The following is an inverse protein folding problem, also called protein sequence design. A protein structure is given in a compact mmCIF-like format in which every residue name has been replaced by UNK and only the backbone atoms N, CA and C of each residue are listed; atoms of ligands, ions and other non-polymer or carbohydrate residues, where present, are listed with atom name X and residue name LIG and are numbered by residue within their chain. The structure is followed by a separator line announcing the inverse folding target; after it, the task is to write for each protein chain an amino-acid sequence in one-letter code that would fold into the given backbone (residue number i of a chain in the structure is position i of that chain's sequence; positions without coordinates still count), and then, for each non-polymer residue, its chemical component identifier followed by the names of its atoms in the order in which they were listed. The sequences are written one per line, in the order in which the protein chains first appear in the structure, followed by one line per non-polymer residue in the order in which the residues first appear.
data_IF_831580146556
#
_entry.id   IF_831580146556
#
_cell.length_a   1.000
_cell.length_b   1.000
_cell.length_c   1.000
_cell.angle_alpha   90.00
_cell.angle_beta   90.00
_cell.angle_gamma   90.00
#
_symmetry.space_group_name_H-M   'P 1'
#
loop_
_entity.id
_entity.type
_entity.pdbx_description
1 polymer ?
#
# COMPACT_ATOMS: atom_id res chain seq x y z
N UNK A 1 -9.57 -13.86 -50.09
CA UNK A 1 -9.56 -12.90 -49.57
C UNK A 1 -10.31 -12.51 -49.06
N UNK A 2 -10.61 -12.42 -47.42
CA UNK A 2 -11.26 -11.96 -46.80
C UNK A 2 -11.20 -12.23 -44.91
N UNK A 3 -10.36 -11.67 -44.42
CA UNK A 3 -9.88 -11.88 -43.32
C UNK A 3 -11.09 -11.14 -42.22
N UNK A 4 -11.74 -11.80 -41.42
CA UNK A 4 -12.86 -11.54 -40.29
C UNK A 4 -12.48 -9.80 -40.00
N UNK A 5 -13.36 -8.95 -39.28
CA UNK A 5 -12.50 -7.94 -39.27
C UNK A 5 -12.41 -8.07 -37.37
N UNK A 6 -11.14 -8.44 -36.61
CA UNK A 6 -11.18 -9.10 -35.43
C UNK A 6 -11.04 -7.75 -34.32
N UNK A 7 -11.49 -6.61 -35.08
CA UNK A 7 -11.46 -5.42 -34.80
C UNK A 7 -12.24 -4.73 -33.24
N UNK A 8 -13.55 -5.43 -33.06
CA UNK A 8 -14.38 -5.13 -31.97
C UNK A 8 -13.89 -5.65 -30.51
N UNK A 9 -13.09 -6.55 -31.17
CA UNK A 9 -12.60 -7.48 -29.50
C UNK A 9 -11.74 -6.95 -29.21
N UNK A 10 -10.34 -6.57 -29.81
CA UNK A 10 -9.57 -5.70 -29.13
C UNK A 10 -9.69 -4.66 -28.58
N UNK A 11 -10.90 -4.08 -28.74
CA UNK A 11 -10.74 -2.44 -28.46
C UNK A 11 -11.41 -2.86 -26.22
N UNK A 12 -11.93 -3.94 -26.21
CA UNK A 12 -12.58 -4.28 -25.02
C UNK A 12 -11.63 -4.77 -23.93
N UNK A 13 -10.43 -4.81 -24.24
CA UNK A 13 -9.44 -5.70 -23.53
C UNK A 13 -8.86 -4.36 -22.77
N UNK A 14 -8.19 -2.92 -23.33
CA UNK A 14 -7.64 -2.16 -22.82
C UNK A 14 -8.35 -1.34 -21.76
N UNK A 15 -9.49 -1.27 -21.77
CA UNK A 15 -10.26 -0.53 -20.36
C UNK A 15 -9.60 -1.10 -18.98
N UNK A 16 -9.08 -2.73 -18.95
CA UNK A 16 -9.00 -3.82 -18.45
C UNK A 16 -7.61 -3.72 -17.40
N UNK A 17 -6.43 -2.41 -17.84
CA UNK A 17 -5.52 -2.26 -17.36
C UNK A 17 -6.25 -1.26 -16.67
N UNK A 18 -6.68 -1.49 -15.34
CA UNK A 18 -6.56 -0.62 -14.02
C UNK A 18 -5.24 -0.54 -13.39
N UNK A 19 -4.71 -0.26 -13.23
CA UNK A 19 -3.33 -0.15 -12.28
C UNK A 19 -4.11 -0.40 -10.73
N UNK A 20 -4.77 -0.91 -10.49
CA UNK A 20 -4.83 -1.09 -8.93
C UNK A 20 -3.86 -1.46 -8.20
N UNK A 21 -2.89 -1.41 -8.67
CA UNK A 21 -1.81 -2.53 -8.52
C UNK A 21 -0.55 -1.96 -6.96
N UNK A 22 -1.10 -1.15 -7.28
CA UNK A 22 -0.06 0.01 -6.12
C UNK A 22 -0.17 -0.11 -4.62
N UNK A 23 -1.44 -0.34 -3.98
CA UNK A 23 -2.16 -0.07 -2.76
C UNK A 23 -1.07 -2.24 -2.00
N UNK A 24 -1.60 -2.70 -2.98
CA UNK A 24 -1.56 -4.20 -2.59
C UNK A 24 -0.25 -4.70 -1.92
N UNK A 25 1.09 -3.70 -2.62
CA UNK A 25 2.22 -4.61 -1.85
C UNK A 25 2.42 -3.42 -1.01
N UNK A 26 2.17 -2.28 -0.85
CA UNK A 26 2.18 -1.09 0.42
C UNK A 26 1.56 -1.39 1.67
N UNK A 27 0.39 -1.97 1.62
CA UNK A 27 -0.45 -2.93 2.26
C UNK A 27 0.35 -3.92 2.95
N UNK A 28 1.03 -4.72 2.00
CA UNK A 28 1.49 -5.90 2.67
C UNK A 28 2.65 -5.26 3.74
N UNK A 29 3.31 -4.40 3.53
CA UNK A 29 4.83 -4.12 4.21
C UNK A 29 4.82 -3.42 5.23
N UNK A 30 3.19 -2.57 5.50
CA UNK A 30 2.79 -2.06 6.55
C UNK A 30 2.14 -2.88 7.50
N UNK A 31 1.84 -4.02 7.05
CA UNK A 31 0.83 -5.12 8.08
C UNK A 31 2.45 -5.98 8.28
N UNK A 32 3.74 -5.72 7.53
CA UNK A 32 4.80 -6.94 8.09
C UNK A 32 5.70 -5.87 9.25
N UNK A 33 5.23 -4.50 8.71
CA UNK A 33 5.69 -3.54 9.87
C UNK A 33 4.89 -2.91 11.22
N UNK A 34 3.74 -3.57 11.33
CA UNK A 34 2.78 -3.37 12.23
C UNK A 34 2.58 -4.22 13.10
N UNK A 35 3.22 -6.14 12.31
CA UNK A 35 3.32 -7.15 12.69
C UNK A 35 4.49 -7.70 13.69
N UNK A 36 5.71 -6.96 13.30
CA UNK A 36 7.18 -7.09 13.89
C UNK A 36 6.98 -5.40 15.15
N UNK A 37 5.67 -5.00 15.41
CA UNK A 37 5.76 -3.84 16.40
C UNK A 37 4.57 -3.81 17.43
N UNK A 38 3.74 -4.66 17.16
CA UNK A 38 1.85 -5.19 17.50
C UNK A 38 2.85 -5.17 19.37
N UNK A 39 3.52 -5.83 18.98
CA UNK A 39 3.87 -6.09 20.97
C UNK A 39 4.34 -4.82 21.42
N UNK A 40 4.35 -3.42 21.10
CA UNK A 40 4.13 -2.31 22.34
C UNK A 40 2.92 -2.09 22.73
N UNK A 41 2.72 -1.28 23.88
CA UNK A 41 1.70 -0.87 24.32
C UNK A 41 1.30 0.66 23.33
N UNK A 42 1.07 0.32 22.26
CA UNK A 42 0.67 1.73 21.39
C UNK A 42 -1.28 1.30 21.43
N UNK A 43 -1.69 2.28 21.18
CA UNK A 43 -3.05 1.80 19.42
C UNK A 43 -2.14 2.75 18.16
N UNK A 44 -1.88 2.75 17.76
CA UNK A 44 -1.67 3.49 16.52
C UNK A 44 -1.68 2.85 15.85
N UNK A 45 -1.65 1.68 15.73
CA UNK A 45 -2.27 0.61 14.83
C UNK A 45 -3.57 -0.19 14.84
N UNK A 46 -4.30 0.86 15.80
CA UNK A 46 -5.79 0.37 14.99
C UNK A 46 -6.46 0.59 13.98
N UNK A 47 -6.12 1.86 13.38
CA UNK A 47 -6.28 2.19 12.01
C UNK A 47 -5.97 1.19 11.01
N UNK A 48 -4.64 0.20 11.41
CA UNK A 48 -3.75 0.09 10.33
C UNK A 48 -4.87 -1.60 9.97
N UNK A 49 -5.67 -1.28 9.03
CA UNK A 49 -6.50 -2.62 8.46
C UNK A 49 -6.82 -2.83 7.16
N UNK A 50 -6.97 -4.18 6.49
CA UNK A 50 -6.93 -4.19 5.17
C UNK A 50 -8.22 -3.59 4.42
N UNK A 51 -9.39 -3.13 5.40
CA UNK A 51 -10.09 -2.67 5.02
C UNK A 51 -10.40 -1.30 4.48
N UNK A 52 -9.06 -0.63 5.31
CA UNK A 52 -8.95 1.09 5.54
C UNK A 52 -8.15 1.17 4.27
N UNK A 53 -8.32 2.38 3.81
CA UNK A 53 -7.61 2.91 3.25
C UNK A 53 -5.91 3.36 3.54
N UNK A 54 -4.95 2.53 2.92
CA UNK A 54 -3.69 3.09 3.62
C UNK A 54 -3.37 5.04 4.15
N UNK A 55 -4.01 5.47 3.21
CA UNK A 55 -3.34 7.10 3.77
C UNK A 55 -4.38 7.57 5.05
N UNK A 56 -5.31 6.95 5.14
CA UNK A 56 -6.30 7.21 6.94
C UNK A 56 -5.46 6.28 7.80
N UNK A 57 -4.87 5.35 7.49
CA UNK A 57 -3.54 4.99 9.05
C UNK A 57 -3.26 5.79 9.26
N UNK A 58 -3.60 6.01 11.18
CA UNK A 58 -2.27 7.04 12.16
C UNK A 58 -1.48 6.40 11.50
N UNK A 59 -0.27 7.95 11.35
CA UNK A 59 1.17 8.28 11.41
C UNK A 59 1.40 7.90 9.97
N UNK A 60 0.59 8.10 8.91
CA UNK A 60 0.70 7.92 7.31
C UNK A 60 0.28 8.93 6.90
N UNK A 61 1.41 9.18 6.37
CA UNK A 61 1.07 10.59 5.16
C UNK A 61 0.91 10.37 3.34
N UNK A 62 0.09 10.28 2.68
CA UNK A 62 0.01 10.30 1.17
C UNK A 62 0.47 11.47 0.62
N UNK A 63 0.92 11.34 -0.50
CA UNK A 63 1.01 12.81 -1.59
C UNK A 63 -0.38 12.38 -2.50
N UNK A 64 -0.62 13.29 -3.68
CA UNK A 64 -1.79 13.30 -4.58
C UNK A 64 -1.99 11.70 -5.12
N UNK A 65 -0.83 11.46 -5.81
CA UNK A 65 -1.26 10.13 -6.22
C UNK A 65 -1.52 8.76 -5.39
N UNK A 66 -1.76 9.23 -4.44
CA UNK A 66 -2.32 8.16 -2.89
C UNK A 66 -1.10 7.27 -2.62
N UNK A 67 0.34 7.71 -3.08
CA UNK A 67 1.74 7.16 -2.75
C UNK A 67 2.39 7.41 -1.32
N UNK A 68 2.67 6.67 -0.75
CA UNK A 68 2.91 6.85 0.94
C UNK A 68 4.09 7.46 1.03
N UNK A 69 4.18 8.91 1.42
CA UNK A 69 5.14 9.86 0.92
C UNK A 69 6.01 9.94 2.98
N UNK A 70 5.40 9.42 3.98
CA UNK A 70 5.75 9.64 5.09
C UNK A 70 5.34 8.63 5.97
N UNK A 71 5.97 8.21 7.05
CA UNK A 71 5.77 6.99 8.36
C UNK A 71 6.37 7.66 9.15
N UNK A 72 5.10 8.45 10.11
CA UNK A 72 5.42 8.95 11.32
C UNK A 72 5.15 8.40 13.13
N UNK A 73 5.69 7.44 13.35
CA UNK A 73 5.38 6.90 14.73
C UNK A 73 6.36 7.14 15.77
N UNK A 74 6.93 8.27 15.93
CA UNK A 74 7.54 8.81 16.93
C UNK A 74 7.02 8.81 18.11
N UNK A 75 7.26 8.92 19.69
CA UNK A 75 6.40 9.48 20.83
C UNK A 75 5.73 7.95 21.09
N UNK A 76 5.47 6.64 20.24
CA UNK A 76 4.86 5.33 20.25
C UNK A 76 5.18 4.58 21.02
N UNK A 77 6.12 4.74 22.22
CA UNK A 77 6.98 3.78 23.06
C UNK A 77 7.37 2.68 22.03
N UNK A 78 7.44 2.43 20.82
CA UNK A 78 7.85 1.27 20.02
C UNK A 78 8.55 0.37 20.53
N UNK A 79 8.41 -0.78 20.48
CA UNK A 79 9.20 -2.23 20.78
C UNK A 79 9.58 -3.27 19.70
N UNK A 80 10.22 -3.75 19.18
CA UNK A 80 10.62 -4.98 18.67
C UNK A 80 11.84 -4.28 16.94
N UNK A 81 11.82 -5.33 15.99
CA UNK A 81 12.75 -5.19 15.09
C UNK A 81 11.94 -4.73 13.71
N UNK A 82 12.57 -2.95 13.24
CA UNK A 82 11.97 -2.76 12.32
C UNK A 82 12.38 -3.07 11.06
N UNK A 83 11.28 -3.78 9.66
CA UNK A 83 11.50 -4.56 8.60
C UNK A 83 12.22 -3.67 7.82
N UNK A 84 13.59 -3.10 7.68
CA UNK A 84 13.91 -2.20 7.06
C UNK A 84 14.02 -2.31 5.82
N UNK A 85 14.18 -3.37 5.37
CA UNK A 85 14.43 -4.06 3.67
C UNK A 85 12.89 -3.96 3.72
N UNK A 86 11.74 -4.19 3.74
CA UNK A 86 10.62 -4.11 3.21
C UNK A 86 10.04 -2.39 3.27
N UNK A 87 10.47 -2.00 4.41
CA UNK A 87 9.99 -0.22 4.34
C UNK A 87 11.03 0.41 2.92
N UNK A 88 11.80 0.04 2.60
CA UNK A 88 12.61 0.44 1.49
C UNK A 88 11.88 0.10 0.42
N UNK A 89 11.19 -0.73 0.39
CA UNK A 89 10.40 -0.92 -1.08
C UNK A 89 9.20 0.02 -1.06
N UNK A 90 9.07 0.69 -0.26
CA UNK A 90 7.91 2.09 -0.79
C UNK A 90 8.89 2.83 -1.49
N UNK A 91 8.06 3.00 -2.91
CA UNK A 91 8.04 4.26 -3.73
C UNK A 91 8.56 5.49 -3.67
N UNK A 92 7.55 6.28 -2.43
CA UNK A 92 7.49 7.60 -2.87
C UNK A 92 7.91 8.12 -1.17
N UNK A 93 8.66 7.31 -0.64
CA UNK A 93 9.62 7.52 0.85
C UNK A 93 10.41 7.75 1.13
#
# INVERSE_FOLDING_TARGET
MSRPPIYPFILLFCFLHLPSGIQSNDLQILMKLKAALQTSNTNVFSSWESGNSICNFTGISCNSDHSITEIELSYQNLTGVLPVDSICQLQSL
#
